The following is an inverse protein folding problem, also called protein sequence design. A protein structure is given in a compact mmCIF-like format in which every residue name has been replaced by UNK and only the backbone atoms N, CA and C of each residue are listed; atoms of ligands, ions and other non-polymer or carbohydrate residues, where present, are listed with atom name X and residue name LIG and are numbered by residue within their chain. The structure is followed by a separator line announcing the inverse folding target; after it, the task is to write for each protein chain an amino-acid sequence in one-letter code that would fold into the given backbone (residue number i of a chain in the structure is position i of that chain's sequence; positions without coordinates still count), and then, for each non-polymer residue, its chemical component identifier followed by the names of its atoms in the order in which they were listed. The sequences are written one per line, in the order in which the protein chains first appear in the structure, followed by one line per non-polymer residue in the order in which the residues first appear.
data_IF_159248876473
#
_entry.id   IF_159248876473
#
_cell.length_a   1.000
_cell.length_b   1.000
_cell.length_c   1.000
_cell.angle_alpha   90.00
_cell.angle_beta   90.00
_cell.angle_gamma   90.00
#
_symmetry.space_group_name_H-M   'P 1'
#
loop_
_entity.id
_entity.type
_entity.pdbx_description
1 polymer ?
#
# COMPACT_ATOMS: atom_id res chain seq x y z
N UNK A 1 5.06 -14.77 -11.52
CA UNK A 1 3.81 -13.80 -11.28
C UNK A 1 3.48 -13.52 -10.08
N UNK A 2 3.71 -12.29 -9.11
CA UNK A 2 3.52 -11.80 -7.49
C UNK A 2 2.06 -11.60 -8.16
N UNK A 3 1.19 -11.55 -6.91
CA UNK A 3 -0.29 -11.07 -6.88
C UNK A 3 -0.45 -9.90 -5.58
N UNK A 4 -0.78 -9.20 -5.63
CA UNK A 4 -1.25 -8.14 -4.50
C UNK A 4 -2.48 -7.12 -4.50
N UNK A 5 -3.13 -7.61 -3.37
CA UNK A 5 -4.26 -6.96 -2.92
C UNK A 5 -4.21 -5.43 -2.57
N UNK A 6 -5.09 -4.73 -3.98
CA UNK A 6 -4.87 -3.56 -3.79
C UNK A 6 -6.75 -2.51 -3.21
N UNK A 7 -6.69 -1.88 -2.38
CA UNK A 7 -7.47 -1.01 -1.87
C UNK A 7 -7.25 0.41 -2.58
N UNK A 8 -7.75 0.61 -3.93
CA UNK A 8 -7.64 1.81 -4.62
C UNK A 8 -8.89 2.88 -4.24
N UNK A 9 -8.63 3.83 -2.81
CA UNK A 9 -9.42 4.89 -2.22
C UNK A 9 -9.23 5.91 -3.10
N UNK A 10 -10.01 6.87 -2.85
CA UNK A 10 -9.70 8.55 -3.06
C UNK A 10 -10.45 9.10 -2.30
N UNK A 11 -9.59 9.87 -0.99
CA UNK A 11 -9.55 10.74 -0.17
C UNK A 11 -9.00 11.96 -0.54
N UNK A 12 -10.22 12.89 0.35
CA UNK A 12 -10.11 14.54 -0.22
C UNK A 12 -9.86 15.16 -1.50
N UNK A 13 -10.13 14.03 -2.30
CA UNK A 13 -9.94 14.03 -3.69
C UNK A 13 -8.73 13.75 -4.12
N UNK A 14 -7.77 13.06 -3.38
CA UNK A 14 -6.72 12.61 -3.93
C UNK A 14 -7.22 10.81 -3.25
N UNK A 15 -6.25 10.40 -5.04
CA UNK A 15 -6.27 8.75 -5.61
C UNK A 15 -5.50 8.09 -4.26
N UNK A 16 -5.39 7.20 -4.00
CA UNK A 16 -4.44 6.26 -3.41
C UNK A 16 -4.29 4.98 -4.00
N UNK A 17 -3.40 4.60 -4.21
CA UNK A 17 -3.02 3.10 -4.39
C UNK A 17 -2.50 2.10 -3.13
N UNK A 18 -3.19 1.69 -2.44
CA UNK A 18 -2.56 1.06 -0.84
C UNK A 18 -3.16 -0.62 -1.08
N UNK A 19 -1.58 -0.60 -0.71
CA UNK A 19 -1.15 -2.67 -0.74
C UNK A 19 -0.31 -2.86 0.61
N UNK A 20 -2.13 -3.57 1.12
CA UNK A 20 -1.33 -4.54 2.04
C UNK A 20 0.07 -5.41 1.82
N UNK A 21 1.16 -4.98 2.54
CA UNK A 21 2.30 -6.56 2.45
C UNK A 21 2.23 -7.51 3.42
N UNK A 22 2.56 -8.51 3.52
CA UNK A 22 3.41 -9.13 4.75
C UNK A 22 4.41 -8.48 5.79
N UNK A 23 3.89 -8.65 7.29
CA UNK A 23 5.36 -7.92 7.61
C UNK A 23 6.88 -7.77 7.44
N UNK A 24 6.64 -9.16 6.87
CA UNK A 24 8.33 -9.47 6.80
C UNK A 24 8.58 -8.73 5.58
N UNK A 25 8.03 -8.01 4.99
CA UNK A 25 8.46 -6.63 4.07
C UNK A 25 9.26 -5.73 4.90
N UNK A 26 9.40 -5.53 5.96
CA UNK A 26 10.13 -4.51 7.04
C UNK A 26 11.10 -5.00 7.43
N UNK A 27 11.30 -6.74 7.54
CA UNK A 27 12.58 -7.19 7.37
C UNK A 27 13.76 -7.47 6.43
N UNK A 28 13.30 -6.57 5.16
CA UNK A 28 13.92 -6.36 4.18
C UNK A 28 15.12 -5.19 4.09
N UNK A 29 16.01 -5.53 2.89
CA UNK A 29 16.89 -4.51 3.05
C UNK A 29 16.28 -2.97 3.00
N UNK A 30 16.51 -1.82 3.21
CA UNK A 30 16.13 -0.54 2.34
C UNK A 30 16.22 -0.50 0.67
N UNK A 31 16.99 -1.11 0.72
CA UNK A 31 17.26 -0.93 -1.05
C UNK A 31 16.10 -2.01 -1.58
N UNK A 32 16.14 -3.55 -1.59
CA UNK A 32 15.06 -4.19 -1.40
C UNK A 32 13.63 -3.41 -0.89
N UNK A 33 13.28 -2.57 -0.33
CA UNK A 33 11.63 -2.33 -0.11
C UNK A 33 11.67 -0.81 -0.70
N UNK A 34 12.70 -0.33 -1.30
CA UNK A 34 12.58 0.53 -2.62
C UNK A 34 12.19 -0.25 -3.63
N UNK A 35 13.13 -0.73 -3.94
CA UNK A 35 12.68 -2.29 -5.54
C UNK A 35 11.46 -2.54 -5.44
N UNK A 36 10.96 -3.12 -4.39
CA UNK A 36 9.44 -3.57 -3.98
C UNK A 36 8.72 -2.44 -4.04
N UNK A 37 8.75 -0.99 -3.71
CA UNK A 37 7.75 -0.03 -3.65
C UNK A 37 8.00 0.36 -5.06
N UNK A 38 8.96 0.51 -5.72
CA UNK A 38 9.00 1.11 -7.64
C UNK A 38 8.37 -0.03 -8.48
N UNK A 39 8.81 -0.95 -8.38
CA UNK A 39 8.26 -2.36 -9.03
C UNK A 39 6.60 -2.22 -8.77
N UNK A 40 5.85 -1.88 -7.71
CA UNK A 40 4.51 -2.10 -7.21
C UNK A 40 3.69 -0.65 -7.79
N UNK A 41 4.93 0.50 -7.50
CA UNK A 41 4.33 1.81 -8.39
C UNK A 41 4.34 1.79 -10.16
N UNK A 42 4.95 0.85 -10.07
CA UNK A 42 4.79 0.40 -11.74
C UNK A 42 3.86 -0.06 -12.47
N UNK A 43 3.68 -1.31 -11.71
CA UNK A 43 2.53 -1.97 -12.14
C UNK A 43 1.28 -0.64 -12.04
N UNK A 44 1.51 -0.32 -10.76
CA UNK A 44 -0.31 0.23 -10.46
C UNK A 44 -0.28 1.23 -12.07
N UNK A 45 0.78 2.14 -11.80
CA UNK A 45 1.04 2.82 -13.10
C UNK A 45 -0.05 2.63 -14.45
N UNK A 46 1.02 1.51 -14.95
CA UNK A 46 0.29 0.34 -16.19
C UNK A 46 -0.88 -0.61 -16.11
N UNK A 47 -1.35 -0.44 -15.19
CA UNK A 47 -2.45 -0.83 -14.92
C UNK A 47 -3.33 0.17 -14.48
N UNK A 48 -3.20 1.53 -15.11
CA UNK A 48 -4.05 2.62 -14.83
C UNK A 48 -4.44 3.11 -13.53
N UNK A 49 -4.03 2.62 -12.34
CA UNK A 49 -4.25 3.18 -11.35
C UNK A 49 -3.67 4.61 -10.99
N UNK A 50 -4.77 5.63 -10.50
CA UNK A 50 -4.06 6.83 -10.42
C UNK A 50 -3.83 7.02 -8.59
N UNK A 51 -2.19 8.07 -8.86
CA UNK A 51 -2.32 7.95 -7.02
C UNK A 51 -0.82 7.58 -6.48
N UNK A 52 -0.51 7.47 -5.67
CA UNK A 52 1.15 6.85 -5.36
C UNK A 52 0.45 5.32 -4.41
N UNK A 53 1.25 4.37 -4.95
CA UNK A 53 1.48 3.55 -4.03
C UNK A 53 1.88 4.03 -2.56
N UNK A 54 0.97 3.01 -1.40
CA UNK A 54 1.33 2.92 -0.06
C UNK A 54 1.02 1.76 0.43
N UNK A 55 2.01 1.40 0.97
CA UNK A 55 2.39 0.27 1.91
C UNK A 55 2.32 0.09 2.99
N UNK A 56 1.04 -0.70 3.58
CA UNK A 56 0.47 -1.07 4.79
C UNK A 56 0.89 -2.44 5.42
N UNK A 57 1.51 -2.47 6.80
CA UNK A 57 1.64 -3.81 6.76
C UNK A 57 1.13 -3.86 8.93
N UNK A 58 0.54 -5.43 9.20
CA UNK A 58 0.37 -5.67 10.61
C UNK A 58 1.16 -6.53 10.89
N UNK A 59 1.84 -6.19 12.44
CA UNK A 59 2.53 -6.82 13.10
C UNK A 59 1.99 -8.12 13.68
N UNK A 60 0.45 -7.81 13.93
CA UNK A 60 -0.37 -8.23 15.08
C UNK A 60 -0.61 -7.43 16.01
N UNK A 61 0.35 -6.59 16.58
CA UNK A 61 0.16 -5.82 17.76
C UNK A 61 0.19 -3.92 17.16
N UNK A 62 0.80 -3.94 16.03
CA UNK A 62 0.70 -2.52 15.49
C UNK A 62 0.54 -2.71 13.59
N UNK A 63 -0.04 -1.47 13.43
CA UNK A 63 -0.01 -1.34 11.86
C UNK A 63 1.02 0.14 11.76
N UNK A 64 1.91 -0.45 10.76
CA UNK A 64 2.75 0.22 9.95
C UNK A 64 2.43 0.75 8.71
N UNK A 65 2.86 1.60 7.98
CA UNK A 65 2.91 2.09 6.81
C UNK A 65 3.75 2.78 6.05
N UNK A 66 4.07 2.99 4.89
CA UNK A 66 4.87 4.04 3.95
C UNK A 66 4.32 4.37 2.86
N UNK A 67 4.07 5.74 3.65
CA UNK A 67 3.12 6.93 2.99
C UNK A 67 3.70 8.22 2.56
N UNK A 68 3.53 9.37 1.55
CA UNK A 68 3.79 10.27 1.67
C UNK A 68 3.38 11.10 3.15
N UNK A 69 4.05 12.48 3.53
CA UNK A 69 3.86 13.06 4.47
C UNK A 69 2.31 13.64 5.03
N UNK A 70 1.92 13.72 3.95
CA UNK A 70 0.50 14.44 3.98
C UNK A 70 -0.32 13.62 4.28
N UNK A 71 -0.21 12.42 4.07
CA UNK A 71 -1.09 11.74 4.58
C UNK A 71 -1.35 10.47 5.37
N UNK A 72 -0.01 10.78 6.71
CA UNK A 72 0.78 10.19 8.00
C UNK A 72 -1.00 10.38 8.95
N UNK A 73 -1.81 11.72 8.93
CA UNK A 73 -2.74 11.91 9.63
C UNK A 73 -3.48 10.45 9.63
N UNK A 74 -3.89 10.21 8.22
CA UNK A 74 -5.52 9.87 7.34
C UNK A 74 -4.69 7.79 7.81
N UNK A 75 -3.51 7.84 7.92
CA UNK A 75 -3.04 6.40 8.17
C UNK A 75 -2.84 6.39 9.95
N UNK A 76 -2.79 7.30 10.45
CA UNK A 76 -2.11 6.79 11.72
C UNK A 76 -4.05 6.83 12.72
N UNK A 77 -5.29 6.62 11.81
CA UNK A 77 -6.63 6.45 12.22
C UNK A 77 -7.17 5.75 13.02
N UNK A 78 -7.54 5.84 14.06
CA UNK A 78 -7.96 4.06 14.65
C UNK A 78 -8.53 3.52 13.16
N UNK A 79 -8.61 1.71 13.36
CA UNK A 79 -9.04 1.29 12.69
C UNK A 79 -8.41 1.17 10.91
N UNK A 80 -7.40 2.23 10.95
CA UNK A 80 -6.71 1.95 9.60
C UNK A 80 -6.71 0.72 8.48
N UNK A 81 -6.26 -0.21 9.83
CA UNK A 81 -5.97 -1.87 8.59
C UNK A 81 -7.28 -2.43 8.12
N UNK A 82 -8.56 -2.15 9.63
CA UNK A 82 -9.52 -2.94 9.11
C UNK A 82 -10.16 -2.61 7.84
N UNK A 83 -10.17 -0.81 8.15
CA UNK A 83 -10.74 0.04 6.47
C UNK A 83 -10.29 -0.21 5.19
N UNK A 84 -8.75 -0.47 5.27
CA UNK A 84 -8.30 -0.48 4.53
C UNK A 84 -8.58 -2.14 3.78
N UNK A 85 -8.62 -3.33 4.72
CA UNK A 85 -9.09 -4.54 3.99
C UNK A 85 -10.52 -4.98 3.84
N UNK A 86 -11.54 -3.61 4.43
CA UNK A 86 -12.97 -3.53 3.68
C UNK A 86 -13.08 -2.71 2.54
N UNK A 87 -11.66 -2.31 1.91
CA UNK A 87 -11.72 -1.70 0.59
C UNK A 87 -10.63 -2.04 -0.20
N UNK A 88 -10.91 -3.22 -0.26
CA UNK A 88 -9.86 -4.14 -1.39
C UNK A 88 -10.77 -4.44 -2.72
N UNK A 89 -10.66 -3.47 -3.62
CA UNK A 89 -11.52 -3.27 -4.76
C UNK A 89 -10.62 -4.04 -6.09
N UNK A 90 -8.93 -4.31 -6.09
CA UNK A 90 -8.20 -4.67 -7.17
C UNK A 90 -7.06 -5.26 -6.84
N UNK A 91 -6.35 -5.98 -7.57
CA UNK A 91 -5.71 -6.98 -7.60
C UNK A 91 -4.37 -6.05 -8.78
N UNK A 92 -2.83 -6.07 -8.22
CA UNK A 92 -1.84 -5.97 -9.11
C UNK A 92 -1.03 -7.63 -9.08
N UNK A 93 -1.09 -7.81 -10.94
CA UNK A 93 0.36 -8.33 -11.04
C UNK A 93 1.45 -8.33 -11.42
N UNK A 94 2.46 -8.58 -10.91
CA UNK A 94 3.68 -8.21 -11.20
C UNK A 94 4.71 -9.75 -11.94
N UNK A 95 4.80 -9.06 -13.05
CA UNK A 95 5.14 -10.79 -13.85
C UNK A 95 6.79 -10.70 -13.32
#
# INVERSE_FOLDING_TARGET
MAKYDVAHIREQGQDMVIIPVDAAFTRKSTSDQEDIHSSLQYAANDAGLRGNVVLIWNTGSQVGFRAPQQWHPFFRSPGIWQLVMRNINKTLTIS
#
